data_IF_005891815687
#
_entry.id   IF_005891815687
#
_cell.length_a   1.000
_cell.length_b   1.000
_cell.length_c   1.000
_cell.angle_alpha   90.00
_cell.angle_beta   90.00
_cell.angle_gamma   90.00
#
_symmetry.space_group_name_H-M   'P 1'
#
loop_
_entity.id
_entity.type
_entity.pdbx_description
1 polymer ?
#
# COMPACT_ATOMS: atom_id res chain seq x y z
N UNK A 1 6.67 19.11 2.90
CA UNK A 1 7.08 17.89 2.49
C UNK A 1 6.38 16.60 2.96
N UNK A 2 5.41 16.86 3.96
CA UNK A 2 4.70 15.51 4.15
C UNK A 2 3.85 14.96 2.84
N UNK A 3 3.61 16.88 2.33
CA UNK A 3 2.14 16.17 1.10
C UNK A 3 3.03 15.34 -0.02
N UNK A 4 4.29 15.91 -0.56
CA UNK A 4 5.01 15.27 -1.26
C UNK A 4 5.68 14.33 -1.34
N UNK A 5 6.18 13.57 0.08
CA UNK A 5 6.23 12.11 0.24
C UNK A 5 5.05 11.62 0.20
N UNK A 6 4.23 11.73 0.21
CA UNK A 6 2.66 11.18 0.44
C UNK A 6 2.30 10.79 -1.03
N UNK A 7 2.44 11.92 -1.99
CA UNK A 7 2.20 12.00 -3.05
C UNK A 7 3.22 10.76 -3.92
N UNK A 8 4.11 10.92 -3.35
CA UNK A 8 5.16 9.93 -3.84
C UNK A 8 4.90 8.35 -3.47
N UNK A 9 4.60 8.48 -2.16
CA UNK A 9 4.30 7.30 -2.25
C UNK A 9 3.13 6.64 -2.44
N UNK A 10 2.05 7.30 -2.92
CA UNK A 10 0.73 7.27 -3.59
C UNK A 10 1.16 6.65 -5.17
N UNK A 11 2.18 7.63 -6.23
CA UNK A 11 2.15 7.49 -7.02
C UNK A 11 2.92 5.86 -7.35
N UNK A 12 4.13 5.71 -6.17
CA UNK A 12 5.00 4.25 -6.45
C UNK A 12 4.19 3.19 -5.73
N UNK A 13 3.24 3.11 -4.95
CA UNK A 13 2.27 2.44 -4.88
C UNK A 13 1.05 1.50 -5.96
N UNK A 14 0.27 2.95 -6.51
CA UNK A 14 -0.56 2.87 -7.66
C UNK A 14 0.49 1.96 -8.20
N UNK A 15 1.71 1.90 -9.18
CA UNK A 15 2.43 1.70 -9.93
C UNK A 15 2.84 0.19 -9.65
N UNK A 16 3.09 0.12 -8.33
CA UNK A 16 3.88 -1.40 -7.39
C UNK A 16 2.57 -2.35 -7.65
N UNK A 17 1.48 -1.72 -7.31
CA UNK A 17 0.17 -2.53 -7.57
C UNK A 17 -0.55 -2.76 -8.14
N UNK A 18 -0.48 -2.15 -9.59
CA UNK A 18 -0.77 -2.18 -10.87
C UNK A 18 0.12 -3.72 -11.83
N UNK A 19 1.32 -3.15 -11.22
CA UNK A 19 2.11 -4.39 -11.88
C UNK A 19 2.77 -5.19 -11.34
N UNK A 20 2.18 -5.64 -9.46
CA UNK A 20 2.07 -6.61 -9.24
C UNK A 20 0.65 -7.51 -9.00
N UNK A 21 0.04 -6.70 -9.26
CA UNK A 21 -1.61 -7.82 -9.89
C UNK A 21 -1.34 -8.19 -11.02
N UNK A 22 -0.82 -7.42 -12.07
CA UNK A 22 -0.35 -7.78 -13.02
C UNK A 22 0.26 -9.46 -13.29
N UNK A 23 1.01 -9.39 -12.50
CA UNK A 23 2.00 -10.38 -12.09
C UNK A 23 1.36 -11.75 -11.48
N UNK A 24 0.72 -11.40 -10.75
CA UNK A 24 -0.29 -12.27 -9.76
C UNK A 24 -1.66 -12.62 -10.80
N UNK A 25 -1.78 -12.47 -11.68
CA UNK A 25 -2.65 -13.28 -12.65
C UNK A 25 -2.13 -14.45 -13.42
N UNK A 26 -0.45 -14.07 -13.29
CA UNK A 26 0.34 -15.48 -13.99
C UNK A 26 0.77 -16.12 -13.18
N UNK A 27 1.75 -15.72 -12.09
CA UNK A 27 2.29 -16.21 -10.93
C UNK A 27 1.06 -16.16 -9.44
N UNK A 28 1.22 -17.11 -8.59
CA UNK A 28 0.76 -17.27 -7.10
C UNK A 28 0.86 -15.90 -6.59
N UNK A 29 0.24 -15.24 -5.86
CA UNK A 29 0.65 -14.24 -4.99
C UNK A 29 2.68 -14.58 -4.18
N UNK A 30 2.26 -15.96 -3.68
CA UNK A 30 3.75 -15.92 -3.11
C UNK A 30 4.49 -16.14 -3.97
N UNK A 31 4.45 -16.39 -5.11
CA UNK A 31 5.39 -16.28 -5.87
C UNK A 31 6.27 -15.09 -6.37
N UNK A 32 5.28 -14.36 -6.40
CA UNK A 32 5.58 -12.79 -7.04
C UNK A 32 5.93 -11.78 -5.71
N UNK A 33 5.67 -12.38 -4.60
CA UNK A 33 6.37 -12.03 -3.36
C UNK A 33 7.68 -12.56 -2.99
N UNK A 34 8.10 -13.46 -3.54
CA UNK A 34 9.50 -14.09 -3.08
C UNK A 34 10.35 -13.43 -4.04
N UNK A 35 9.92 -12.93 -5.01
CA UNK A 35 10.57 -12.00 -5.86
C UNK A 35 11.01 -10.80 -5.81
N UNK A 36 10.01 -10.12 -5.45
CA UNK A 36 9.79 -8.62 -5.02
C UNK A 36 9.89 -8.32 -4.11
N UNK A 37 10.01 -9.16 -2.92
CA UNK A 37 10.63 -8.53 -1.08
C UNK A 37 12.10 -8.82 -1.44
N UNK A 38 12.88 -9.25 -1.89
CA UNK A 38 14.31 -9.49 -1.98
C UNK A 38 14.80 -8.24 -2.34
N UNK A 39 14.21 -7.45 -4.02
CA UNK A 39 15.06 -6.38 -4.22
C UNK A 39 14.62 -5.26 -3.24
N UNK A 40 13.28 -5.31 -2.81
CA UNK A 40 13.03 -4.65 -1.50
C UNK A 40 13.94 -4.19 -0.52
N UNK A 41 14.16 -5.67 -0.01
CA UNK A 41 15.38 -5.94 0.96
C UNK A 41 16.83 -4.67 0.55
N UNK A 42 17.62 -5.68 -1.16
CA UNK A 42 18.49 -4.70 -1.49
C UNK A 42 18.49 -3.39 -1.23
N UNK A 43 17.25 -2.92 -1.77
CA UNK A 43 16.87 -1.17 -2.17
C UNK A 43 17.30 -0.47 -0.59
N UNK A 44 16.51 -1.39 -0.02
CA UNK A 44 15.74 -0.29 1.85
C UNK A 44 17.86 -0.52 2.10
N UNK A 45 18.79 -1.86 2.28
CA UNK A 45 19.92 -1.51 2.35
C UNK A 45 20.85 -0.93 1.97
N UNK A 46 20.56 -0.72 0.65
CA UNK A 46 21.73 -0.11 -0.14
C UNK A 46 21.42 1.42 0.03
N UNK A 47 20.04 1.66 0.41
CA UNK A 47 19.87 3.27 0.87
C UNK A 47 20.48 3.31 2.68
N UNK A 48 20.50 2.57 3.04
CA UNK A 48 20.65 3.01 4.55
C UNK A 48 22.10 3.79 4.48
N UNK A 49 23.27 4.21 3.71
CA UNK A 49 23.70 5.07 4.09
C UNK A 49 23.65 6.51 4.01
N UNK A 50 22.60 6.47 3.37
CA UNK A 50 21.79 7.77 2.41
C UNK A 50 21.30 8.31 4.58
N UNK A 51 20.35 7.00 4.89
CA UNK A 51 19.59 7.42 5.73
C UNK A 51 19.44 6.72 7.20
N UNK A 52 21.16 7.35 7.71
CA UNK A 52 21.56 6.77 8.37
C UNK A 52 20.76 6.49 9.97
N UNK A 53 20.24 5.68 10.85
CA UNK A 53 19.54 5.48 11.82
C UNK A 53 20.38 4.53 13.08
N UNK A 54 19.77 4.16 14.09
CA UNK A 54 20.14 3.19 15.28
C UNK A 54 18.72 2.12 15.75
N UNK A 55 19.43 1.16 15.61
CA UNK A 55 18.47 0.02 15.35
C UNK A 55 18.38 -0.60 16.95
N UNK A 56 17.11 -0.25 17.84
CA UNK A 56 17.08 -0.41 19.03
C UNK A 56 15.92 -1.20 19.04
N UNK A 57 15.97 -1.50 20.66
CA UNK A 57 14.53 -2.44 20.74
C UNK A 57 12.89 -2.45 20.11
N UNK A 58 12.36 -1.15 20.14
CA UNK A 58 11.63 -0.30 19.58
C UNK A 58 11.34 -0.79 17.91
N UNK A 59 12.72 -0.30 17.45
CA UNK A 59 13.13 -0.54 16.16
C UNK A 59 12.91 -1.91 15.44
N UNK A 60 12.95 -2.66 16.27
CA UNK A 60 12.90 -4.19 15.95
C UNK A 60 11.75 -4.89 16.14
N UNK A 61 10.92 -4.46 17.63
CA UNK A 61 9.12 -4.51 17.48
C UNK A 61 8.44 -4.27 16.26
N UNK A 62 8.42 -3.01 16.35
CA UNK A 62 8.01 -2.50 15.37
C UNK A 62 8.13 -2.66 13.82
N UNK A 63 9.07 -2.98 13.15
CA UNK A 63 9.57 -3.78 12.13
C UNK A 63 9.59 -4.95 11.91
N UNK A 64 9.49 -5.35 13.03
CA UNK A 64 8.90 -6.68 12.72
C UNK A 64 7.61 -7.04 12.45
N UNK A 65 6.33 -6.36 13.44
CA UNK A 65 5.12 -6.35 13.90
C UNK A 65 4.76 -5.74 12.80
N UNK A 66 5.69 -4.73 11.74
CA UNK A 66 5.08 -4.10 10.87
C UNK A 66 5.11 -5.10 9.64
N UNK A 67 6.18 -5.72 9.16
CA UNK A 67 6.73 -6.77 8.15
C UNK A 67 5.42 -7.73 8.80
N UNK A 68 5.20 -8.69 9.48
CA UNK A 68 4.11 -9.56 9.56
C UNK A 68 2.30 -9.23 9.16
N UNK A 69 2.56 -7.65 9.83
CA UNK A 69 0.96 -6.38 8.92
C UNK A 69 1.05 -6.59 7.50
N UNK A 70 2.16 -6.34 7.15
CA UNK A 70 1.75 -5.63 5.85
C UNK A 70 2.41 -7.12 5.10
N UNK A 71 2.16 -8.32 4.93
CA UNK A 71 2.69 -9.32 4.68
C UNK A 71 1.12 -10.10 4.72
N UNK A 72 0.48 -10.42 5.79
CA UNK A 72 -0.92 -10.45 5.97
C UNK A 72 -1.73 -9.38 4.68
N UNK A 73 -1.48 -8.51 4.69
CA UNK A 73 -2.00 -7.21 4.20
C UNK A 73 -2.03 -7.73 2.47
N UNK A 74 -0.88 -7.47 2.23
CA UNK A 74 -0.79 -8.11 0.65
C UNK A 74 -1.00 -9.82 0.22
N UNK A 75 -0.77 -10.83 0.64
CA UNK A 75 -0.85 -11.85 0.57
C UNK A 75 -2.22 -12.03 0.34
N UNK A 76 -2.86 -11.51 1.18
CA UNK A 76 -4.71 -11.65 1.20
C UNK A 76 -4.91 -10.56 -0.21
N UNK A 77 -4.66 -9.96 -0.69
CA UNK A 77 -5.19 -8.70 -1.53
C UNK A 77 -4.83 -9.53 -2.55
N UNK A 78 -3.42 -9.49 -2.74
CA UNK A 78 -3.11 -10.06 -4.57
C UNK A 78 -3.89 -11.68 -4.89
N UNK A 79 -4.14 -12.30 -3.94
CA UNK A 79 -4.95 -13.68 -3.60
C UNK A 79 -6.22 -13.33 -4.20
N UNK A 80 -6.86 -12.47 -3.62
CA UNK A 80 -8.69 -11.80 -3.59
C UNK A 80 -7.84 -11.10 -4.95
N UNK A 81 -7.38 -10.38 -5.59
CA UNK A 81 -7.24 -9.99 -7.05
C UNK A 81 -7.53 -10.53 -8.18
N UNK A 82 -7.15 -12.20 -7.91
CA UNK A 82 -7.12 -13.05 -8.65
C UNK A 82 -8.69 -13.92 -9.00
N UNK A 83 -9.25 -13.99 -7.72
CA UNK A 83 -10.01 -14.53 -7.31
C UNK A 83 -11.85 -13.70 -7.68
N UNK A 84 -11.41 -12.29 -7.37
CA UNK A 84 -12.52 -11.43 -7.13
C UNK A 84 -12.61 -10.40 -7.84
N UNK A 85 -13.90 -8.93 -8.35
CA UNK A 85 -13.67 -8.21 -8.87
C UNK A 85 -12.21 -6.75 -8.05
N UNK A 86 -11.62 -6.18 -8.92
CA UNK A 86 -11.09 -5.49 -8.56
C UNK A 86 -11.59 -4.19 -7.60
N UNK A 87 -13.17 -3.95 -8.06
CA UNK A 87 -13.78 -2.83 -7.58
C UNK A 87 -14.65 -2.76 -6.40
N UNK A 88 -14.23 -4.23 -5.96
CA UNK A 88 -14.40 -4.15 -4.45
C UNK A 88 -13.50 -4.55 -3.41
N UNK A 89 -12.28 -5.11 -3.96
CA UNK A 89 -11.52 -5.10 -2.80
C UNK A 89 -10.61 -4.00 -2.99
N UNK A 90 -10.12 -3.55 -3.90
CA UNK A 90 -9.51 -1.95 -3.74
C UNK A 90 -9.98 -0.76 -2.72
N UNK A 91 -11.43 -0.77 -2.89
CA UNK A 91 -11.81 0.44 -2.26
C UNK A 91 -12.07 -0.09 -0.40
N UNK A 92 -12.10 -1.29 -0.31
CA UNK A 92 -12.51 -1.72 0.90
C UNK A 92 -11.03 -1.32 1.95
N UNK A 93 -9.87 -2.33 0.74
CA UNK A 93 -8.63 -2.30 1.45
C UNK A 93 -7.67 -0.81 1.72
N UNK A 94 -8.24 -0.09 0.46
CA UNK A 94 -7.47 1.37 0.74
C UNK A 94 -8.27 2.25 2.13
N UNK A 95 -9.33 2.03 1.80
CA UNK A 95 -10.21 3.22 3.12
C UNK A 95 -9.99 2.69 4.35
N UNK A 96 -9.48 1.49 4.75
CA UNK A 96 -9.31 0.83 5.84
C UNK A 96 -7.51 0.68 6.31
N UNK A 97 -6.76 1.34 5.25
CA UNK A 97 -5.33 0.95 5.09
C UNK A 97 -5.66 2.85 5.08
N UNK A 98 -6.56 4.23 5.19
CA UNK A 98 -6.22 4.86 5.62
C UNK A 98 -7.28 5.60 6.62
N UNK A 99 -8.23 4.70 6.98
CA UNK A 99 -9.13 5.27 8.57
C UNK A 99 -8.16 4.52 9.43
N UNK A 100 -7.67 3.50 9.27
CA UNK A 100 -6.69 2.79 10.72
C UNK A 100 -6.13 4.05 11.80
N UNK A 101 -4.71 3.88 10.14
CA UNK A 101 -3.61 5.43 10.82
C UNK A 101 -4.56 6.58 11.24
N UNK A 102 -5.28 6.82 10.87
CA UNK A 102 -6.04 8.26 11.12
C UNK A 102 -6.44 8.21 12.14
N UNK A 103 -7.82 7.31 12.68
CA UNK A 103 -7.99 6.71 13.98
C UNK A 103 -6.92 6.69 15.34
N UNK A 104 -6.14 6.06 14.75
CA UNK A 104 -5.10 6.15 15.73
C UNK A 104 -4.18 6.98 16.08
N UNK A 105 -4.00 8.25 15.04
CA UNK A 105 -2.95 9.38 14.88
C UNK A 105 -4.18 9.96 15.82
N UNK A 106 -5.28 10.21 15.94
CA UNK A 106 -5.85 10.62 16.63
C UNK A 106 -6.01 10.45 18.66
N UNK A 107 -6.42 9.35 18.12
CA UNK A 107 -5.98 8.72 19.90
C UNK A 107 -4.79 8.80 20.33
N UNK A 108 -3.62 8.81 19.82
CA UNK A 108 -2.24 9.01 20.88
C UNK A 108 -2.15 10.91 20.15
N UNK A 109 -3.07 11.26 19.66
CA UNK A 109 -3.24 13.08 20.17
C UNK A 109 -3.23 14.39 19.16
N UNK A 110 -2.89 13.11 17.59
CA UNK A 110 -2.99 14.29 16.59
C UNK A 110 -4.06 15.02 16.52
N UNK A 111 -3.91 16.66 16.52
CA UNK A 111 -4.93 17.46 16.21
C UNK A 111 -5.00 17.97 14.65
N UNK A 112 -5.19 17.51 13.43
CA UNK A 112 -5.18 18.19 11.81
C UNK A 112 -6.21 19.09 12.51
N UNK A 113 -6.13 20.13 11.54
CA UNK A 113 -6.88 21.78 11.16
C UNK A 113 -7.83 20.88 10.87
N UNK A 114 -8.75 22.18 10.68
CA UNK A 114 -10.35 21.33 10.26
C UNK A 114 -10.01 21.37 8.77
N UNK A 115 -9.31 22.23 8.15
CA UNK A 115 -9.16 22.43 6.75
C UNK A 115 -8.48 20.53 6.30
N UNK A 116 -7.43 19.82 7.30
CA UNK A 116 -7.40 18.94 6.83
C UNK A 116 -7.92 17.63 7.33
N UNK A 117 -9.51 18.04 8.54
CA UNK A 117 -9.95 17.06 8.56
C UNK A 117 -11.10 17.24 6.99
N UNK A 118 -11.34 18.00 6.23
CA UNK A 118 -12.07 18.06 5.61
C UNK A 118 -11.30 17.78 4.32
N UNK A 119 -9.71 17.72 4.04
CA UNK A 119 -8.91 16.86 2.90
C UNK A 119 -9.15 15.33 3.50
N UNK A 120 -9.09 14.52 4.64
CA UNK A 120 -8.83 13.32 5.17
C UNK A 120 -10.44 12.69 4.42
N UNK A 121 -11.45 13.55 4.37
CA UNK A 121 -13.26 13.20 4.40
C UNK A 121 -13.33 12.93 2.50
N UNK A 122 -12.46 14.01 2.19
CA UNK A 122 -12.52 14.36 0.89
C UNK A 122 -11.56 12.86 0.32
N UNK A 123 -10.86 12.60 0.82
CA UNK A 123 -9.74 11.49 0.53
C UNK A 123 -10.37 10.37 0.79
N UNK A 124 -11.02 9.64 1.86
CA UNK A 124 -11.39 8.80 1.69
C UNK A 124 -12.63 8.57 0.88
N UNK A 125 -13.57 9.45 0.95
CA UNK A 125 -14.42 10.27 -0.31
C UNK A 125 -13.80 9.04 -2.02
N UNK A 126 -13.06 10.19 -1.98
CA UNK A 126 -12.01 10.25 -3.62
C UNK A 126 -11.51 8.37 -3.69
N UNK A 127 -11.00 7.85 -2.44
CA UNK A 127 -10.36 6.60 -2.95
C UNK A 127 -11.79 5.22 -3.21
N UNK A 128 -12.93 5.87 -2.77
CA UNK A 128 -14.49 4.58 -2.48
C UNK A 128 -14.88 5.38 -4.22
N UNK A 129 -14.82 6.32 -4.38
CA UNK A 129 -15.60 6.88 -5.76
C UNK A 129 -14.01 6.23 -7.32
N UNK A 130 -13.17 6.62 -6.96
CA UNK A 130 -11.96 6.11 -7.84
C UNK A 130 -11.88 4.54 -7.80
N UNK A 131 -12.11 3.70 -7.29
CA UNK A 131 -12.24 2.47 -6.74
C UNK A 131 -13.43 1.62 -7.72
N UNK A 132 -14.70 2.28 -7.80
CA UNK A 132 -15.85 1.90 -8.46
C UNK A 132 -15.29 1.85 -10.02
N UNK A 133 -15.43 0.62 -10.46
CA UNK A 133 -15.35 0.39 -11.72
C UNK A 133 -17.00 0.12 -12.57
N UNK A 134 -17.31 0.67 -13.58
CA UNK A 134 -18.59 0.56 -14.44
C UNK A 134 -18.84 -1.25 -14.95
N UNK A 135 -18.02 -2.19 -14.34
CA UNK A 135 -18.66 -3.84 -15.14
C UNK A 135 -19.97 -3.60 -15.11
N UNK A 136 -20.40 -3.58 -16.00
CA UNK A 136 -22.06 -4.14 -16.27
C UNK A 136 -22.30 -5.34 -16.11
N UNK A 137 -21.01 -6.24 -15.62
CA UNK A 137 -21.28 -7.80 -15.61
C UNK A 137 -22.11 -7.86 -14.18
N UNK A 138 -23.46 -8.78 -14.36
CA UNK A 138 -24.55 -9.20 -13.30
C UNK A 138 -23.31 -10.21 -12.29
N UNK A 139 -22.40 -9.48 -11.32
CA UNK A 139 -21.80 -10.38 -10.83
C UNK A 139 -22.57 -10.37 -9.68
N UNK A 140 -23.23 -11.86 -9.77
CA UNK A 140 -23.69 -12.31 -8.62
C UNK A 140 -23.04 -11.89 -7.19
N UNK A 141 -24.12 -12.15 -5.89
CA UNK A 141 -23.63 -11.49 -5.09
C UNK A 141 -22.33 -11.65 -4.02
N UNK A 142 -21.67 -10.76 -4.13
CA UNK A 142 -20.17 -10.91 -3.60
C UNK A 142 -20.08 -11.68 -2.44
N UNK A 143 -19.45 -12.32 -2.15
CA UNK A 143 -19.81 -13.44 -1.35
C UNK A 143 -19.08 -12.65 0.17
N UNK A 144 -19.48 -12.20 1.41
CA UNK A 144 -19.61 -11.83 2.83
C UNK A 144 -17.72 -12.11 3.10
N UNK A 145 -17.60 -13.10 2.66
CA UNK A 145 -15.71 -13.47 3.15
C UNK A 145 -15.22 -12.51 2.15
N UNK A 146 -15.61 -12.48 1.12
CA UNK A 146 -14.21 -11.73 0.53
C UNK A 146 -14.08 -9.79 1.03
N UNK A 147 -15.70 -9.69 1.20
CA UNK A 147 -15.68 -8.15 1.72
C UNK A 147 -14.76 -8.40 3.06
N UNK A 148 -15.18 -9.52 3.73
CA UNK A 148 -14.06 -9.37 4.83
C UNK A 148 -12.99 -9.76 4.48
N UNK A 149 -12.41 -11.08 3.62
CA UNK A 149 -11.04 -10.59 3.95
C UNK A 149 -10.47 -9.39 3.27
N UNK A 150 -10.96 -8.97 2.61
CA UNK A 150 -10.53 -7.71 2.09
C UNK A 150 -9.91 -6.42 2.93
N UNK A 151 -11.09 -6.32 3.89
CA UNK A 151 -11.17 -5.76 5.23
C UNK A 151 -10.16 -5.97 5.99
N UNK A 152 -9.28 -7.30 6.22
CA UNK A 152 -8.64 -7.77 6.97
C UNK A 152 -7.19 -7.49 6.33
N UNK A 153 -7.18 -7.61 5.15
CA UNK A 153 -6.09 -6.92 3.87
C UNK A 153 -5.76 -5.63 4.57
N UNK A 154 -7.04 -4.74 4.21
CA UNK A 154 -6.96 -3.10 4.89
C UNK A 154 -6.38 -2.78 6.11
N UNK A 155 -7.19 -3.51 6.94
CA UNK A 155 -6.02 -3.66 8.32
C UNK A 155 -4.88 -4.25 8.57
N UNK A 156 -4.18 -5.21 7.89
CA UNK A 156 -2.99 -5.19 7.69
C UNK A 156 -1.95 -4.20 6.98
N UNK A 157 -2.85 -3.16 6.08
CA UNK A 157 -1.64 -2.15 5.78
C UNK A 157 -2.01 -0.93 6.79
N UNK A 158 -3.49 -1.09 7.04
CA UNK A 158 -3.76 0.27 8.21
C UNK A 158 -2.24 0.06 9.56
N UNK A 159 -2.35 -1.20 10.11
CA UNK A 159 -1.48 -1.55 11.31
C UNK A 159 -0.33 -1.78 10.79
N UNK A 160 0.28 -1.94 9.49
CA UNK A 160 2.17 -1.51 9.09
C UNK A 160 2.05 -0.68 8.90
N UNK A 161 1.43 0.58 8.60
CA UNK A 161 1.57 2.05 8.70
C UNK A 161 1.40 2.65 9.88
N UNK A 162 1.33 2.28 10.78
CA UNK A 162 1.02 2.54 11.98
C UNK A 162 2.68 1.95 12.94
N UNK A 163 2.65 0.77 12.89
CA UNK A 163 3.97 -0.01 13.24
C UNK A 163 5.31 0.59 12.46
N UNK A 164 5.72 1.14 11.43
CA UNK A 164 6.48 1.80 10.94
C UNK A 164 6.73 3.70 11.14
N UNK A 165 5.58 3.67 11.41
CA UNK A 165 5.64 5.70 12.25
C UNK A 165 6.08 5.32 13.58
N UNK A 166 5.75 4.18 14.36
CA UNK A 166 5.87 4.01 15.68
C UNK A 166 7.39 3.34 16.27
N UNK A 167 8.12 3.04 14.67
CA UNK A 167 9.65 2.23 14.91
C UNK A 167 10.53 3.11 15.62
N UNK A 168 10.31 4.46 16.03
CA UNK A 168 11.25 5.97 15.91
C UNK A 168 11.98 6.77 14.97
N UNK A 169 11.67 7.95 15.43
CA UNK A 169 12.22 8.77 14.01
C UNK A 169 13.59 8.69 13.74
N UNK A 170 14.58 8.24 14.79
CA UNK A 170 16.51 7.97 15.01
C UNK A 170 16.44 6.93 14.12
N UNK A 171 15.84 5.88 13.82
CA UNK A 171 15.70 4.06 13.06
C UNK A 171 16.20 5.17 11.08
N UNK A 172 16.49 5.64 11.22
CA UNK A 172 16.55 5.71 10.05
C UNK A 172 15.70 4.85 8.11
N UNK A 173 16.05 4.03 7.86
CA UNK A 173 15.58 2.75 6.86
C UNK A 173 15.62 1.56 7.69
N UNK A 174 16.14 1.20 9.02
CA UNK A 174 15.97 -0.03 9.60
C UNK A 174 14.92 -0.68 9.42
N UNK A 175 13.53 0.09 10.46
CA UNK A 175 12.22 -0.27 10.41
C UNK A 175 11.76 -1.66 8.68
N UNK A 176 12.30 -0.53 7.67
CA UNK A 176 11.64 -1.27 6.27
C UNK A 176 12.70 -2.60 6.22
N UNK A 177 13.89 -2.74 6.86
CA UNK A 177 14.79 -3.21 6.29
C UNK A 177 14.16 -4.57 7.25
N UNK A 178 14.35 -4.45 8.59
CA UNK A 178 13.73 -5.41 9.33
C UNK A 178 12.62 -6.29 8.98
N UNK A 179 11.34 -5.06 8.62
CA UNK A 179 10.15 -5.73 8.40
C UNK A 179 10.04 -6.50 6.87
N UNK A 180 11.48 -6.15 5.99
CA UNK A 180 11.48 -7.33 4.56
C UNK A 180 12.33 -9.13 5.06
N UNK A 181 13.01 -8.72 6.52
CA UNK A 181 13.63 -9.65 6.85
C UNK A 181 12.39 -10.36 7.66
N UNK A 182 11.42 -9.76 8.68
CA UNK A 182 10.08 -10.71 8.97
C UNK A 182 9.86 -11.75 8.08
N UNK A 183 9.25 -10.40 7.44
CA UNK A 183 8.41 -11.17 6.32
C UNK A 183 9.06 -11.97 5.25
N UNK A 184 10.24 -12.48 4.70
CA UNK A 184 11.09 -13.83 4.75
C UNK A 184 10.95 -15.00 5.31
N UNK A 185 10.87 -14.73 6.52
CA UNK A 185 11.20 -15.64 7.49
C UNK A 185 9.90 -16.58 7.69
N UNK A 186 8.32 -15.78 7.09
CA UNK A 186 7.41 -16.49 6.87
C UNK A 186 7.05 -16.60 5.57
N UNK A 187 7.48 -16.06 4.86
CA UNK A 187 7.20 -16.54 3.32
C UNK A 187 7.51 -17.62 2.43
N UNK A 188 8.65 -17.77 2.94
CA UNK A 188 9.79 -18.40 2.84
C UNK A 188 9.79 -20.09 3.09
N UNK A 189 9.11 -20.38 4.02
CA UNK A 189 8.10 -21.49 4.71
C UNK A 189 6.92 -22.10 3.94
N UNK A 190 6.30 -21.04 3.90
CA UNK A 190 4.62 -20.98 3.19
C UNK A 190 5.38 -21.43 1.55
N UNK A 191 6.08 -20.50 1.28
CA UNK A 191 6.60 -20.81 -0.78
C UNK A 191 6.64 -22.43 -0.29
N UNK A 192 7.71 -22.73 0.25
CA UNK A 192 8.23 -24.31 0.64
C UNK A 192 7.05 -25.45 0.56
N UNK A 193 6.01 -24.83 1.54
CA UNK A 193 5.45 -25.94 1.52
C UNK A 193 4.27 -26.15 1.16
N UNK A 194 3.58 -24.73 0.03
CA UNK A 194 2.75 -24.75 -1.11
C UNK A 194 3.57 -25.12 -2.24
N UNK A 195 4.79 -25.31 -2.77
CA UNK A 195 5.76 -25.68 -3.79
C UNK A 195 5.49 -24.28 -5.17
N UNK A 196 5.44 -23.35 -4.38
CA UNK A 196 5.60 -22.23 -4.72
C UNK A 196 6.58 -21.69 -5.43
N UNK A 197 8.03 -22.02 -5.85
CA UNK A 197 9.03 -22.12 -6.18
C UNK A 197 9.06 -21.97 -7.97
N UNK A 198 7.82 -21.00 -8.47
CA UNK A 198 7.79 -21.50 -9.96
C UNK A 198 9.36 -20.53 -10.26
N UNK A 199 9.90 -21.14 -11.35
CA UNK A 199 10.93 -19.97 -12.14
C UNK A 199 9.84 -18.89 -13.05
N UNK A 200 10.40 -17.65 -12.45
CA UNK A 200 9.69 -16.47 -13.40
C UNK A 200 11.23 -16.05 -13.84
N UNK A 201 10.66 -16.00 -15.34
CA UNK A 201 11.79 -15.70 -16.05
C UNK A 201 11.30 -14.59 -17.52
N UNK A 202 12.65 -14.05 -18.08
CA UNK A 202 11.96 -13.16 -18.92
C UNK A 202 11.32 -11.95 -18.64
N UNK A 203 10.59 -11.52 -19.38
CA UNK A 203 9.95 -10.51 -19.41
C UNK A 203 9.12 -10.15 -17.85
N UNK A 204 8.50 -10.69 -17.65
CA UNK A 204 7.96 -11.74 -15.94
C UNK A 204 8.66 -11.75 -15.07
N UNK A 205 10.05 -11.70 -14.89
CA UNK A 205 10.76 -11.24 -14.25
C UNK A 205 11.43 -9.78 -14.09
N UNK A 206 11.41 -8.98 -15.14
CA UNK A 206 11.63 -7.84 -14.91
C UNK A 206 10.48 -7.01 -14.52
N UNK A 207 9.21 -7.53 -14.64
CA UNK A 207 7.89 -6.69 -14.35
C UNK A 207 7.61 -7.14 -12.88
N UNK A 208 8.14 -8.61 -12.08
CA UNK A 208 7.96 -8.60 -10.91
C UNK A 208 8.93 -7.84 -10.24
N UNK A 209 10.17 -7.62 -10.60
CA UNK A 209 11.76 -7.04 -9.75
C UNK A 209 10.98 -5.23 -9.74
N UNK A 210 10.41 -4.95 -10.78
CA UNK A 210 9.72 -3.39 -11.05
C UNK A 210 8.57 -3.40 -9.35
N UNK A 211 7.64 -4.27 -9.94
CA UNK A 211 6.91 -4.29 -8.70
C UNK A 211 7.44 -4.18 -6.98
N UNK A 212 8.43 -5.01 -6.99
CA UNK A 212 9.25 -4.63 -5.78
C UNK A 212 9.97 -3.45 -5.51
N UNK A 213 10.52 -2.73 -6.53
CA UNK A 213 11.11 -1.56 -6.58
C UNK A 213 10.36 -0.26 -6.53
N UNK A 214 9.10 -0.23 -6.73
CA UNK A 214 8.02 0.84 -6.52
C UNK A 214 7.27 0.45 -4.95
N UNK A 215 6.98 -0.95 -4.51
CA UNK A 215 6.21 -1.12 -3.60
C UNK A 215 7.39 -0.96 -2.25
N UNK A 216 9.30 -1.26 -2.89
CA UNK A 216 9.96 -0.77 -1.51
C UNK A 216 10.06 0.51 -1.49
N UNK A 217 10.10 1.27 -2.59
CA UNK A 217 10.27 3.30 -2.88
C UNK A 217 9.28 3.97 -2.36
N UNK A 218 7.51 2.90 -2.56
CA UNK A 218 6.30 3.60 -1.57
C UNK A 218 6.77 3.52 -0.15
N UNK A 219 7.22 2.52 0.16
CA UNK A 219 6.97 2.35 2.01
C UNK A 219 8.18 2.86 2.38
N UNK A 220 9.50 3.20 1.71
CA UNK A 220 10.70 4.43 2.17
C UNK A 220 9.67 5.81 2.23
N UNK A 221 9.08 6.44 0.50
CA UNK A 221 8.75 8.01 0.78
C UNK A 221 7.39 7.75 2.05
N UNK A 222 6.69 6.76 2.08
CA UNK A 222 5.90 6.28 3.59
C UNK A 222 6.07 6.73 5.07
N UNK A 223 7.35 6.16 5.07
CA UNK A 223 8.26 6.43 6.25
C UNK A 223 8.50 7.66 6.38
N UNK A 224 9.28 8.36 5.36
CA UNK A 224 9.74 9.65 5.47
C UNK A 224 8.55 10.96 5.90
N UNK A 225 7.43 10.30 4.81
CA UNK A 225 6.57 11.25 5.34
C UNK A 225 5.58 11.22 6.65
N UNK A 226 5.56 10.08 7.24
CA UNK A 226 5.22 9.98 8.69
C UNK A 226 5.97 10.82 9.65
N UNK A 227 7.09 11.19 9.20
CA UNK A 227 8.35 11.79 10.38
C UNK A 227 8.09 12.96 10.05
N UNK A 228 7.82 13.55 9.06
CA UNK A 228 7.83 15.17 8.25
C UNK A 228 6.16 15.93 8.79
N UNK A 229 5.50 15.01 9.06
CA UNK A 229 4.18 15.46 9.84
C UNK A 229 3.00 14.19 10.34
N UNK A 230 1.65 14.83 10.36
CA UNK A 230 0.90 13.82 10.93
C UNK A 230 0.90 12.38 10.21
N UNK A 231 0.79 11.84 10.90
CA UNK A 231 0.39 10.05 10.72
C UNK A 231 -0.40 9.93 9.82
N UNK A 232 -1.82 10.70 10.22
CA UNK A 232 -3.38 10.64 9.58
C UNK A 232 -2.99 10.97 8.16
N UNK A 233 -2.02 12.41 7.71
CA UNK A 233 -2.23 13.12 7.04
C UNK A 233 -1.17 12.10 5.76
N UNK A 234 -0.38 11.49 5.96
CA UNK A 234 0.53 10.85 5.64
C UNK A 234 -0.01 9.69 4.92
N UNK A 235 -1.32 9.20 5.99
CA UNK A 235 -1.80 7.79 5.39
C UNK A 235 -2.99 7.97 4.70
N UNK A 236 -3.65 9.22 4.42
CA UNK A 236 -4.69 9.52 4.01
C UNK A 236 -4.35 9.98 1.96
N UNK A 237 -2.93 10.70 1.92
CA UNK A 237 -2.21 11.13 0.94
C UNK A 237 -1.48 9.30 0.41
N UNK A 238 -1.01 8.94 0.75
CA UNK A 238 -0.39 7.52 0.69
C UNK A 238 -1.90 6.64 -0.06
N UNK A 239 -2.95 6.69 0.47
CA UNK A 239 -3.95 5.39 0.16
C UNK A 239 -4.94 6.53 -1.04
N UNK A 240 -4.27 7.40 -1.81
CA UNK A 240 -4.64 7.70 -3.50
C UNK A 240 -4.15 6.99 -3.94
N UNK A 241 -3.45 6.50 -3.52
CA UNK A 241 -2.94 5.22 -4.62
C UNK A 241 -3.82 4.69 -5.81
N UNK A 242 -4.86 4.24 -5.31
CA UNK A 242 -6.04 3.65 -6.51
C UNK A 242 -6.25 5.19 -7.77
N UNK A 243 -6.32 6.05 -7.17
CA UNK A 243 -6.08 7.01 -8.28
C UNK A 243 -5.08 6.84 -9.24
N UNK A 244 -3.98 6.79 -9.16
CA UNK A 244 -2.82 6.65 -9.92
C UNK A 244 -2.87 4.78 -10.57
N UNK A 245 -3.69 4.26 -9.97
CA UNK A 245 -4.00 2.95 -11.04
C UNK A 245 -4.85 2.87 -11.81
N UNK A 246 -5.98 3.79 -11.75
CA UNK A 246 -7.32 4.07 -12.47
C UNK A 246 -6.30 5.40 -13.73
N UNK A 247 -5.43 5.96 -13.35
CA UNK A 247 -4.32 6.97 -13.95
C UNK A 247 -4.13 6.03 -14.81
N UNK A 248 -3.04 5.18 -14.84
CA UNK A 248 -2.42 4.50 -15.15
C UNK A 248 -3.36 3.17 -16.14
N UNK A 249 -4.51 2.96 -15.80
CA UNK A 249 -5.21 2.33 -16.74
C UNK A 249 -5.99 3.00 -17.88
N UNK A 250 -5.83 4.38 -17.98
CA UNK A 250 -6.48 5.16 -18.82
C UNK A 250 -5.44 5.20 -19.61
N UNK A 251 -4.58 5.39 -18.98
CA UNK A 251 -3.45 6.48 -20.16
C UNK A 251 -2.42 5.03 -20.95
N UNK A 252 -2.44 3.57 -20.37
CA UNK A 252 -1.77 2.86 -21.00
C UNK A 252 -2.58 1.56 -21.69
N UNK A 253 -4.00 1.27 -20.68
CA UNK A 253 -4.70 0.23 -21.87
C UNK A 253 -6.10 1.04 -21.98
N UNK A 254 -5.74 2.39 -22.39
CA UNK A 254 -7.43 3.42 -23.18
C UNK A 254 -8.61 2.91 -22.67
N UNK A 255 -8.51 2.75 -21.11
CA UNK A 255 -10.05 2.40 -20.56
C UNK A 255 -10.00 3.28 -20.14
N UNK A 256 -11.59 3.42 -20.30
CA UNK A 256 -12.79 4.45 -19.85
C UNK A 256 -13.54 5.06 -18.79
N UNK A 257 -12.77 6.20 -18.04
CA UNK A 257 -13.57 6.76 -16.95
C UNK A 257 -14.93 6.64 -16.49
N UNK A 258 -15.23 6.03 -15.64
CA UNK A 258 -16.86 6.02 -15.33
C UNK A 258 -16.91 7.92 -14.52
N UNK A 259 -18.20 8.61 -14.49
CA UNK A 259 -18.47 9.60 -14.12
C UNK A 259 -18.00 9.59 -12.48
N UNK A 260 -18.29 8.28 -11.84
CA UNK A 260 -17.62 8.44 -10.51
C UNK A 260 -16.17 8.35 -10.18
N UNK A 261 -15.67 7.90 -11.02
CA UNK A 261 -14.29 7.75 -11.38
C UNK A 261 -13.60 9.04 -11.69
N UNK A 262 -13.99 9.59 -12.59
CA UNK A 262 -14.08 11.46 -12.59
C UNK A 262 -14.12 12.33 -11.52
N UNK A 263 -15.07 11.92 -10.56
CA UNK A 263 -15.62 12.90 -9.79
C UNK A 263 -14.75 12.21 -8.30
N UNK A 264 -14.58 11.13 -8.43
CA UNK A 264 -13.26 10.88 -7.32
C UNK A 264 -11.77 10.92 -7.80
N UNK A 265 -11.35 11.29 -8.83
CA UNK A 265 -10.27 11.87 -9.04
C UNK A 265 -10.35 13.70 -8.54
N UNK A 266 -11.34 14.02 -8.97
CA UNK A 266 -11.46 15.56 -8.84
C UNK A 266 -11.31 15.72 -7.13
N UNK A 267 -12.33 15.17 -6.15
CA UNK A 267 -12.51 14.77 -4.84
C UNK A 267 -10.93 14.43 -4.68
N UNK A 268 -9.68 14.01 -4.80
CA UNK A 268 -8.56 13.09 -4.53
C UNK A 268 -7.65 14.91 -4.74
N UNK A 269 -7.58 15.48 -5.64
CA UNK A 269 -7.10 16.73 -6.21
C UNK A 269 -7.67 17.91 -5.03
N UNK A 270 -8.84 17.92 -4.68
CA UNK A 270 -9.40 18.65 -3.59
C UNK A 270 -8.86 18.38 -2.31
N UNK A 271 -9.18 17.05 -2.09
CA UNK A 271 -8.57 16.56 -0.67
C UNK A 271 -6.61 16.99 -0.35
N UNK A 272 -5.81 16.75 -1.59
CA UNK A 272 -4.52 17.28 -1.64
C UNK A 272 -4.44 18.56 -1.14
N UNK A 273 -5.02 19.81 -1.66
CA UNK A 273 -5.25 20.80 -1.74
C UNK A 273 -5.21 21.69 0.01
N UNK A 274 -6.62 21.18 0.67
CA UNK A 274 -7.30 21.11 2.00
C UNK A 274 -6.10 20.66 2.90
N UNK A 275 -5.37 19.48 2.25
CA UNK A 275 -4.12 18.60 3.70
C UNK A 275 -3.00 19.75 3.64
N UNK A 276 -2.81 20.49 2.28
CA UNK A 276 -1.54 21.58 2.36
C UNK A 276 -1.84 22.75 2.68
N UNK A 277 -3.37 23.44 2.91
CA UNK A 277 -3.17 24.76 3.96
C UNK A 277 -3.36 24.54 5.19
#
# INVERSE_FOLDING_TARGET
MVVLLGLAAAIAYGIGDFVGAFASRVHSAVTVLLYSYPVGAVLMTAMLPLFPGVVTGRTVLFGVAGGLSGLVGVVIMYTLMVAAPMNVISPVTAVLAAIVPVVFGVLIGERPQLAAWLGIGLGIAAVVLVSRTTDDHPHGRIALRVIALAAVSGLGFGFYFIFLARAGNDSGLWPLVISRIASAVVIVPIARQRRAFARVGGRMLAIVLAAGLFDASANMFFLLASRQGLLSLASVLTSLYPAVTVMLAVGLLHEHTSRLQRIGLALAAAAIVLITV
#
